data_IF_299834719478
#
_entry.id   IF_299834719478
#
_cell.length_a   1.000
_cell.length_b   1.000
_cell.length_c   1.000
_cell.angle_alpha   90.00
_cell.angle_beta   90.00
_cell.angle_gamma   90.00
#
_symmetry.space_group_name_H-M   'P 1'
#
loop_
_entity.id
_entity.type
_entity.pdbx_description
1 polymer ?
#
# COMPACT_ATOMS: atom_id res chain seq x y z
N UNK A 1 15.39 7.24 21.75
CA UNK A 1 15.01 5.87 20.71
C UNK A 1 17.02 5.58 20.56
N UNK A 2 17.71 4.23 20.73
CA UNK A 2 19.18 4.12 20.44
C UNK A 2 19.10 4.24 19.03
N UNK A 3 20.68 4.67 18.77
CA UNK A 3 20.86 4.60 16.90
C UNK A 3 20.18 2.72 16.26
N UNK A 4 20.88 1.74 17.46
CA UNK A 4 20.29 0.53 16.79
C UNK A 4 18.76 0.19 16.02
N UNK A 5 17.68 0.95 16.85
CA UNK A 5 16.09 0.89 17.08
C UNK A 5 15.83 1.76 15.39
N UNK A 6 16.95 3.23 15.17
CA UNK A 6 16.54 4.00 14.53
C UNK A 6 16.90 3.52 13.16
N UNK A 7 17.93 2.62 12.69
CA UNK A 7 18.77 1.71 11.87
C UNK A 7 17.03 0.60 11.76
N UNK A 8 16.93 0.12 12.38
CA UNK A 8 15.43 -0.97 12.25
C UNK A 8 14.31 -0.27 11.73
N UNK A 9 14.32 0.77 11.93
CA UNK A 9 12.85 1.84 11.56
C UNK A 9 12.98 2.02 10.16
N UNK A 10 14.50 2.40 9.93
CA UNK A 10 14.73 2.53 8.36
C UNK A 10 14.65 1.68 7.73
N UNK A 11 15.27 0.81 7.88
CA UNK A 11 15.05 -0.56 7.44
C UNK A 11 13.88 -1.27 7.34
N UNK A 12 13.07 -1.07 8.05
CA UNK A 12 11.42 -1.44 8.10
C UNK A 12 10.60 -0.50 6.62
N UNK A 13 11.47 1.10 7.03
CA UNK A 13 10.77 1.79 6.09
C UNK A 13 10.83 1.62 4.92
N UNK A 14 12.11 1.64 4.30
CA UNK A 14 12.38 0.73 2.94
C UNK A 14 11.32 -0.34 2.75
N UNK A 15 11.77 -1.60 3.17
CA UNK A 15 10.67 -2.56 2.62
C UNK A 15 9.41 -2.69 2.45
N UNK A 16 8.50 -1.97 3.62
CA UNK A 16 7.23 -1.02 3.62
C UNK A 16 6.87 -0.38 2.40
N UNK A 17 7.94 0.75 1.91
CA UNK A 17 7.81 1.31 1.01
C UNK A 17 7.69 1.08 -0.50
N UNK A 18 8.73 -0.08 -0.41
CA UNK A 18 9.71 -0.66 -1.58
C UNK A 18 7.62 -0.99 -2.65
N UNK A 19 7.22 -1.90 -1.63
CA UNK A 19 5.35 -2.17 -2.28
C UNK A 19 5.05 -1.24 -3.24
N UNK A 20 4.90 -0.27 -2.39
CA UNK A 20 4.11 1.15 -2.97
C UNK A 20 4.98 1.61 -3.95
N UNK A 21 6.13 2.04 -3.52
CA UNK A 21 6.67 2.51 -5.17
C UNK A 21 6.63 1.50 -6.25
N UNK A 22 7.19 0.28 -6.20
CA UNK A 22 6.71 -0.17 -7.72
C UNK A 22 5.42 -0.63 -7.67
N UNK A 23 4.66 -1.28 -6.87
CA UNK A 23 2.83 -0.82 -7.92
C UNK A 23 2.43 0.29 -8.31
N UNK A 24 2.55 1.76 -7.76
CA UNK A 24 2.24 2.95 -8.07
C UNK A 24 2.81 3.36 -9.19
N UNK A 25 4.34 2.76 -9.62
CA UNK A 25 4.74 3.32 -10.80
C UNK A 25 4.45 2.61 -11.69
N UNK A 26 3.86 1.27 -11.51
CA UNK A 26 3.73 0.01 -12.55
C UNK A 26 2.35 1.17 -13.39
N UNK A 27 1.24 1.20 -12.21
CA UNK A 27 0.12 1.71 -12.05
C UNK A 27 0.18 3.29 -13.20
N UNK A 28 1.40 3.63 -12.80
CA UNK A 28 1.31 4.72 -13.70
C UNK A 28 1.84 4.89 -15.25
N UNK A 29 2.96 4.33 -15.16
CA UNK A 29 3.98 3.53 -16.93
C UNK A 29 2.71 2.68 -17.54
N UNK A 30 1.97 1.58 -17.01
CA UNK A 30 0.63 0.78 -17.76
C UNK A 30 -0.26 0.66 -16.69
N UNK A 31 -1.20 1.56 -17.06
CA UNK A 31 -2.60 1.51 -16.46
C UNK A 31 -3.55 0.46 -16.73
N UNK A 32 -3.36 -0.07 -17.81
CA UNK A 32 -4.05 -1.04 -18.85
C UNK A 32 -4.85 -1.85 -18.36
N UNK A 33 -4.14 -2.69 -17.59
CA UNK A 33 -3.80 -3.22 -16.61
C UNK A 33 -4.94 -3.65 -15.38
N UNK A 34 -4.95 -2.32 -14.48
CA UNK A 34 -5.49 -2.29 -13.49
C UNK A 34 -6.21 -1.37 -13.73
N UNK A 35 -6.66 -0.64 -14.57
CA UNK A 35 -7.97 0.11 -15.19
C UNK A 35 -8.92 -1.14 -15.94
N UNK A 36 -8.54 -2.00 -16.01
CA UNK A 36 -9.37 -3.41 -16.10
C UNK A 36 -10.07 -4.27 -15.09
N UNK A 37 -8.85 -4.07 -13.92
CA UNK A 37 -9.80 -4.72 -12.91
C UNK A 37 -10.31 -3.64 -12.09
N UNK A 38 -10.01 -2.45 -11.94
CA UNK A 38 -10.91 -1.90 -11.70
C UNK A 38 -12.65 -1.50 -12.31
N UNK A 39 -12.35 -1.55 -13.50
CA UNK A 39 -13.31 -1.85 -14.19
C UNK A 39 -14.36 -2.74 -14.08
N UNK A 40 -13.68 -4.12 -13.67
CA UNK A 40 -13.89 -5.29 -13.10
C UNK A 40 -14.65 -5.72 -11.93
N UNK A 41 -14.69 -4.39 -10.99
CA UNK A 41 -15.28 -4.27 -9.31
C UNK A 41 -16.49 -3.47 -10.01
N UNK A 42 -16.46 -2.72 -11.31
CA UNK A 42 -17.75 -2.04 -11.08
C UNK A 42 -17.66 -0.61 -10.77
N UNK A 43 -16.12 -0.47 -10.67
CA UNK A 43 -15.92 1.02 -10.41
C UNK A 43 -16.05 2.14 -11.55
N UNK A 44 -16.65 3.37 -11.69
CA UNK A 44 -16.90 4.08 -12.81
C UNK A 44 -15.02 4.71 -12.79
N UNK A 45 -14.68 5.38 -14.26
CA UNK A 45 -13.47 6.47 -14.60
C UNK A 45 -12.76 5.47 -14.22
N UNK A 46 -12.77 4.21 -14.37
CA UNK A 46 -11.27 3.25 -14.25
C UNK A 46 -9.93 3.62 -14.68
N UNK A 47 -10.03 3.87 -15.67
CA UNK A 47 -8.54 5.09 -15.96
C UNK A 47 -7.77 5.93 -15.25
N UNK A 48 -8.64 6.92 -15.05
CA UNK A 48 -8.24 8.00 -13.78
C UNK A 48 -8.32 7.64 -12.59
N UNK A 49 -9.51 6.63 -12.37
CA UNK A 49 -9.26 5.96 -10.53
C UNK A 49 -7.59 5.34 -10.43
N UNK A 50 -7.17 4.31 -12.26
CA UNK A 50 -5.87 3.79 -11.89
C UNK A 50 -4.88 5.08 -11.74
N UNK A 51 -4.99 5.93 -12.18
CA UNK A 51 -3.57 6.75 -12.74
C UNK A 51 -3.56 7.85 -11.17
N UNK A 52 -5.12 8.17 -10.36
CA UNK A 52 -4.91 8.65 -8.92
C UNK A 52 -4.61 7.54 -8.12
N UNK A 53 -4.89 5.57 -8.38
CA UNK A 53 -4.23 4.98 -7.19
C UNK A 53 -2.95 4.89 -7.83
N UNK A 54 -2.32 5.26 -8.52
CA UNK A 54 -0.61 5.10 -8.85
C UNK A 54 -0.10 6.15 -8.19
N UNK A 55 -0.19 7.25 -8.69
CA UNK A 55 0.26 8.47 -7.79
C UNK A 55 -0.05 8.66 -6.36
N UNK A 56 -1.26 8.28 -5.83
CA UNK A 56 -0.93 7.99 -4.25
C UNK A 56 -0.54 6.77 -3.98
N UNK A 57 -0.19 5.78 -4.54
CA UNK A 57 0.47 4.84 -3.95
C UNK A 57 2.07 5.16 -4.03
N UNK A 58 2.87 6.06 -4.96
CA UNK A 58 4.21 6.07 -5.17
C UNK A 58 4.45 7.08 -4.80
N UNK A 59 3.71 8.29 -4.47
CA UNK A 59 3.90 9.55 -3.98
C UNK A 59 3.81 8.49 -2.35
N UNK A 60 2.95 8.32 -1.68
CA UNK A 60 3.01 7.90 -0.20
C UNK A 60 4.03 6.80 0.18
N UNK A 61 4.42 6.04 -0.77
CA UNK A 61 5.54 5.32 -1.09
C UNK A 61 6.69 5.98 -0.85
N UNK A 62 7.09 6.65 -1.58
CA UNK A 62 8.29 7.69 -1.51
C UNK A 62 8.23 8.63 0.20
N UNK A 63 7.10 9.12 0.42
CA UNK A 63 7.42 9.38 2.26
C UNK A 63 7.74 8.87 2.67
N UNK A 64 7.08 7.87 2.65
CA UNK A 64 7.65 6.25 3.83
C UNK A 64 8.72 6.47 3.56
N UNK A 65 9.57 5.86 2.24
CA UNK A 65 10.97 5.87 2.23
C UNK A 65 11.73 6.66 2.85
N UNK A 66 11.39 8.21 2.87
CA UNK A 66 12.38 9.59 3.07
C UNK A 66 11.74 9.90 4.79
N UNK A 67 10.82 9.20 5.11
CA UNK A 67 10.26 9.12 6.33
C UNK A 67 9.59 11.10 6.53
N UNK A 68 8.84 11.54 5.69
CA UNK A 68 7.94 12.36 5.48
C UNK A 68 6.18 12.61 5.95
N UNK A 69 6.04 13.14 6.86
CA UNK A 69 4.70 13.31 6.91
C UNK A 69 4.26 11.69 7.38
N UNK A 70 5.04 11.29 8.44
CA UNK A 70 4.86 9.53 8.41
C UNK A 70 3.44 9.46 9.16
N UNK A 71 3.21 10.39 10.32
CA UNK A 71 1.89 10.30 10.67
C UNK A 71 0.65 10.09 9.92
N UNK A 72 0.74 11.21 8.81
CA UNK A 72 -0.91 11.35 8.22
C UNK A 72 -0.07 10.52 7.03
N UNK A 73 0.99 9.82 6.71
CA UNK A 73 1.10 9.13 5.11
C UNK A 73 0.64 7.45 5.59
N UNK A 74 1.04 7.17 7.20
CA UNK A 74 0.89 5.80 7.50
C UNK A 74 -0.96 5.99 7.67
N UNK A 75 -1.65 6.74 8.62
CA UNK A 75 -2.99 6.41 8.43
C UNK A 75 -3.94 6.36 7.08
N UNK A 76 -3.13 7.15 5.95
CA UNK A 76 -3.85 7.11 4.78
C UNK A 76 -3.18 5.74 4.18
N UNK A 77 -2.45 4.94 3.76
CA UNK A 77 -1.83 3.65 3.47
C UNK A 77 -2.23 2.75 4.19
N UNK A 78 -2.80 2.78 5.62
CA UNK A 78 -3.39 2.16 6.08
C UNK A 78 -4.59 1.72 6.02
N UNK A 79 -5.56 3.06 5.77
CA UNK A 79 -6.79 3.03 5.43
C UNK A 79 -7.46 2.96 3.82
N UNK A 80 -5.97 2.95 3.40
CA UNK A 80 -5.83 2.75 1.57
C UNK A 80 -5.65 0.88 1.24
N UNK A 81 -5.25 0.57 2.32
CA UNK A 81 -4.42 -0.90 2.59
C UNK A 81 -6.44 -1.55 2.85
N UNK A 82 -6.92 -1.24 3.85
CA UNK A 82 -8.13 -1.44 4.12
C UNK A 82 -9.30 -1.59 3.34
N UNK A 83 -9.32 -0.65 2.45
CA UNK A 83 -9.95 -0.36 1.71
C UNK A 83 -9.89 -1.23 0.19
N UNK A 84 -8.73 -1.47 -0.49
CA UNK A 84 -8.63 -1.91 -1.27
C UNK A 84 -8.31 -3.55 -1.20
N UNK A 85 -8.35 -3.72 -0.28
CA UNK A 85 -8.66 -5.15 0.51
C UNK A 85 -9.77 -5.73 0.37
N UNK A 86 -10.80 -4.75 1.01
CA UNK A 86 -12.06 -5.23 0.91
C UNK A 86 -12.85 -5.29 -0.39
N UNK A 87 -12.53 -4.01 -1.42
CA UNK A 87 -12.93 -3.67 -2.11
C UNK A 87 -12.25 -4.90 -3.81
N UNK A 88 -11.14 -5.20 -3.57
CA UNK A 88 -10.31 -5.45 -4.73
C UNK A 88 -9.96 -7.11 -4.56
N UNK A 89 -9.65 -7.49 -3.31
CA UNK A 89 -9.47 -9.05 -3.01
C UNK A 89 -10.07 -9.97 -2.00
N UNK A 90 -11.32 -9.33 -1.35
CA UNK A 90 -12.30 -9.88 -0.80
C UNK A 90 -13.66 -11.02 -1.54
N UNK A 91 -13.75 -9.80 -2.23
CA UNK A 91 -14.91 -10.53 -3.56
C UNK A 91 -14.39 -11.85 -3.85
N UNK A 92 -14.94 -12.61 -4.75
CA UNK A 92 -14.97 -13.61 -5.59
C UNK A 92 -14.31 -13.27 -6.74
N UNK A 93 -13.46 -13.61 -7.67
CA UNK A 93 -13.08 -13.87 -9.14
C UNK A 93 -13.80 -15.26 -9.43
N UNK A 94 -14.34 -14.97 -10.74
CA UNK A 94 -15.02 -16.03 -11.10
C UNK A 94 -14.54 -15.51 -12.75
N UNK A 95 -14.06 -16.51 -13.38
CA UNK A 95 -13.13 -15.95 -14.95
C UNK A 95 -14.47 -17.07 -15.68
N UNK A 96 -15.24 -16.27 -16.59
CA UNK A 96 -15.71 -17.26 -17.51
C UNK A 96 -14.59 -18.34 -18.30
N UNK A 97 -15.18 -19.54 -18.13
CA UNK A 97 -15.00 -20.55 -19.47
C UNK A 97 -13.58 -21.18 -18.16
N UNK A 98 -13.37 -20.76 -17.32
CA UNK A 98 -12.10 -21.66 -16.47
C UNK A 98 -12.70 -22.82 -15.60
N UNK A 99 -12.08 -23.77 -16.02
CA UNK A 99 -12.53 -24.87 -14.91
C UNK A 99 -12.39 -24.49 -13.59
N UNK A 100 -13.14 -25.41 -12.33
CA UNK A 100 -13.61 -24.39 -11.05
C UNK A 100 -12.36 -25.41 -10.22
N UNK A 101 -11.37 -25.60 -10.47
CA UNK A 101 -10.18 -25.73 -9.81
C UNK A 101 -9.50 -24.26 -10.13
N UNK A 102 -9.08 -24.05 -11.27
CA UNK A 102 -8.22 -22.59 -11.66
C UNK A 102 -8.99 -21.54 -10.88
N UNK A 103 -10.33 -21.40 -10.64
CA UNK A 103 -10.72 -20.39 -10.11
C UNK A 103 -11.35 -20.69 -8.50
N UNK A 104 -11.08 -22.16 -8.11
CA UNK A 104 -10.70 -21.98 -6.59
C UNK A 104 -9.22 -21.49 -6.67
N UNK A 105 -8.01 -21.97 -6.86
CA UNK A 105 -6.88 -21.46 -7.06
C UNK A 105 -7.03 -19.70 -7.15
N UNK A 106 -7.42 -19.16 -7.82
CA UNK A 106 -7.43 -17.84 -8.23
C UNK A 106 -8.12 -17.04 -6.62
N UNK A 107 -8.87 -17.69 -6.62
CA UNK A 107 -9.87 -16.91 -4.90
C UNK A 107 -8.76 -17.27 -3.88
N UNK A 108 -7.89 -18.31 -4.00
CA UNK A 108 -6.91 -18.64 -3.06
C UNK A 108 -6.01 -17.46 -3.11
N UNK A 109 -5.61 -17.15 -4.23
CA UNK A 109 -4.65 -16.06 -4.27
C UNK A 109 -4.96 -14.73 -3.50
N UNK A 110 -6.35 -14.20 -4.58
CA UNK A 110 -6.89 -13.33 -3.95
C UNK A 110 -7.09 -12.76 -2.79
N UNK A 111 -7.37 -13.64 -1.60
CA UNK A 111 -7.69 -13.88 -0.38
C UNK A 111 -6.15 -13.72 0.47
N UNK A 112 -5.04 -14.33 -0.11
CA UNK A 112 -3.97 -14.05 0.03
C UNK A 112 -3.76 -12.16 0.00
N UNK A 113 -4.29 -11.82 -1.39
CA UNK A 113 -3.60 -10.47 -1.24
C UNK A 113 -4.28 -9.62 -0.68
N UNK A 114 -6.20 -9.94 0.09
CA UNK A 114 -6.34 -9.68 1.19
C UNK A 114 -6.19 -9.38 2.57
N UNK A 115 -5.36 -10.60 3.00
CA UNK A 115 -4.63 -10.66 4.31
C UNK A 115 -3.37 -9.77 3.76
N UNK A 116 -2.47 -9.62 3.42
CA UNK A 116 -1.51 -8.81 2.99
C UNK A 116 -1.83 -7.57 3.33
N UNK A 117 -3.15 -6.87 2.94
CA UNK A 117 -3.57 -5.70 3.26
C UNK A 117 -3.78 -5.42 4.82
N UNK A 118 -4.36 -6.55 4.95
CA UNK A 118 -4.60 -6.35 6.42
C UNK A 118 -3.85 -6.49 7.36
N UNK A 119 -2.64 -7.22 6.98
CA UNK A 119 -1.51 -7.00 7.44
C UNK A 119 -0.62 -5.63 7.28
N UNK A 120 -0.48 -5.46 5.86
CA UNK A 120 0.31 -3.65 5.98
C UNK A 120 -0.21 -2.71 6.57
N UNK A 121 -1.83 -2.83 6.79
CA UNK A 121 -2.76 -1.76 7.24
C UNK A 121 -2.36 -1.92 8.79
N UNK A 122 -1.88 -2.62 9.62
CA UNK A 122 -1.25 -2.98 10.83
C UNK A 122 -0.04 -2.37 11.30
N UNK A 123 1.14 -2.68 9.70
CA UNK A 123 2.01 -2.59 9.98
C UNK A 123 2.34 -0.47 9.91
N UNK A 124 1.19 0.16 8.95
CA UNK A 124 1.63 1.19 8.40
C UNK A 124 0.56 2.41 9.51
N UNK A 125 -0.43 1.22 10.67
CA UNK A 125 -0.76 2.21 12.04
C UNK A 125 0.23 2.08 12.72
N UNK A 126 1.17 1.40 13.07
CA UNK A 126 2.15 1.16 13.90
C UNK A 126 3.24 2.00 13.49
N UNK A 127 3.31 2.27 12.02
CA UNK A 127 4.63 3.51 11.50
C UNK A 127 3.82 4.96 12.08
N UNK A 128 2.54 4.79 11.68
CA UNK A 128 2.01 6.43 11.74
C UNK A 128 2.19 6.43 13.44
N UNK A 129 2.07 5.76 14.57
CA UNK A 129 2.06 5.66 15.85
C UNK A 129 3.28 6.39 15.96
N UNK A 130 3.89 5.29 15.97
CA UNK A 130 5.59 5.17 16.34
C UNK A 130 6.34 6.25 16.11
N UNK A 131 6.49 6.78 14.17
CA UNK A 131 6.77 7.75 13.94
C UNK A 131 8.36 7.44 12.99
N UNK A 132 8.69 7.99 12.15
CA UNK A 132 9.95 8.06 11.43
C UNK A 132 11.38 7.47 11.66
N UNK A 133 11.59 7.39 13.11
CA UNK A 133 13.01 7.23 13.36
C UNK A 133 13.58 8.84 13.53
N UNK A 134 14.84 8.52 13.67
CA UNK A 134 15.77 9.34 13.63
C UNK A 134 16.31 10.19 12.06
N UNK A 135 16.82 9.26 11.37
CA UNK A 135 16.73 9.00 9.66
C UNK A 135 15.75 9.52 8.67
N UNK A 136 15.06 10.60 8.63
CA UNK A 136 13.71 11.12 8.12
C UNK A 136 14.08 12.70 7.96
N UNK A 137 12.96 12.59 7.37
CA UNK A 137 12.89 14.29 6.81
C UNK A 137 11.89 14.86 8.19
N UNK A 138 11.20 13.94 8.67
CA UNK A 138 10.37 14.71 9.47
C UNK A 138 11.21 14.80 11.08
N UNK A 139 12.21 14.34 11.19
CA UNK A 139 13.53 14.04 12.51
C UNK A 139 13.91 15.48 12.30
N UNK A 140 14.45 15.59 10.66
CA UNK A 140 15.26 16.96 10.15
C UNK A 140 14.60 18.46 10.36
N UNK A 141 12.97 18.34 10.23
CA UNK A 141 12.13 19.01 10.39
C UNK A 141 12.11 19.66 11.60
N UNK A 142 12.14 18.67 12.91
CA UNK A 142 11.73 19.00 14.09
C UNK A 142 10.35 18.28 14.98
N UNK A 143 9.58 18.11 13.56
CA UNK A 143 8.68 17.64 13.80
C UNK A 143 8.54 15.96 14.39
N UNK A 144 9.44 14.92 15.04
CA UNK A 144 9.67 14.42 15.63
C UNK A 144 9.43 14.93 17.13
N UNK A 145 8.26 14.21 17.46
CA UNK A 145 7.68 14.00 18.63
C UNK A 145 7.84 12.97 18.74
N UNK A 146 9.37 12.52 19.26
CA UNK A 146 9.81 10.50 20.14
C UNK A 146 8.17 10.38 20.87
N UNK A 147 7.47 9.62 20.87
CA UNK A 147 6.64 9.09 21.64
C UNK A 147 7.94 8.31 22.60
#
# INVERSE_FOLDING_TARGET
MSNTNNIIILVARILLAFMFIFAGFGKLADPSSTAGMIAGAGMPAATLLTYLAGAFEFVTGVCVLVGFQIRIVGWLLALFCVFTGIVFHLPTVNVPDFPAAANGWINGLNFVNFLKNVTLAGAYIMLATNGPGAYSLDARRGAYAAA
#
